data_IF_203271639205
#
_entry.id   IF_203271639205
#
_cell.length_a   1.000
_cell.length_b   1.000
_cell.length_c   1.000
_cell.angle_alpha   90.00
_cell.angle_beta   90.00
_cell.angle_gamma   90.00
#
_symmetry.space_group_name_H-M   'P 1'
#
loop_
_entity.id
_entity.type
_entity.pdbx_description
1 polymer ?
#
# COMPACT_ATOMS: atom_id res chain seq x y z
N UNK A 1 -26.26 7.76 -11.29
CA UNK A 1 -25.54 7.26 -9.82
C UNK A 1 -24.18 6.92 -10.15
N UNK A 2 -23.43 7.35 -11.34
CA UNK A 2 -22.09 7.02 -11.01
C UNK A 2 -21.20 8.18 -10.81
N UNK A 3 -21.96 9.00 -9.93
CA UNK A 3 -20.93 10.49 -9.07
C UNK A 3 -20.88 10.09 -7.78
N UNK A 4 -21.87 9.20 -6.83
CA UNK A 4 -21.54 9.29 -5.58
C UNK A 4 -20.61 8.43 -5.20
N UNK A 5 -20.31 7.42 -5.51
CA UNK A 5 -19.22 6.37 -5.43
C UNK A 5 -18.04 6.75 -5.63
N UNK A 6 -17.52 7.53 -7.22
CA UNK A 6 -16.49 8.08 -7.32
C UNK A 6 -16.26 9.26 -5.95
N UNK A 7 -17.18 9.82 -5.40
CA UNK A 7 -16.71 10.87 -4.36
C UNK A 7 -16.93 10.09 -2.83
N UNK A 8 -17.41 9.52 -2.41
CA UNK A 8 -17.15 8.84 -1.42
C UNK A 8 -15.93 8.19 -1.50
N UNK A 9 -15.11 7.18 -2.81
CA UNK A 9 -13.68 6.88 -2.68
C UNK A 9 -12.70 8.14 -2.36
N UNK A 10 -12.87 9.14 -2.89
CA UNK A 10 -12.05 10.13 -3.06
C UNK A 10 -12.21 11.38 -1.87
N UNK A 11 -13.08 10.94 -1.03
CA UNK A 11 -13.60 11.47 0.48
C UNK A 11 -12.59 10.45 1.38
N UNK A 12 -12.77 9.02 0.93
CA UNK A 12 -12.32 8.14 2.03
C UNK A 12 -10.67 8.10 1.91
N UNK A 13 -10.36 8.23 0.87
CA UNK A 13 -9.23 8.09 0.05
C UNK A 13 -7.94 9.60 0.93
N UNK A 14 -8.92 11.19 0.83
CA UNK A 14 -8.24 12.38 1.77
C UNK A 14 -8.25 11.93 2.88
N UNK A 15 -9.07 11.30 3.54
CA UNK A 15 -9.09 10.77 5.10
C UNK A 15 -8.13 10.54 5.19
N UNK A 16 -7.35 9.26 4.84
CA UNK A 16 -6.14 8.59 5.05
C UNK A 16 -4.68 8.90 5.20
N UNK A 17 -4.81 10.08 4.83
CA UNK A 17 -3.77 10.99 4.81
C UNK A 17 -3.68 11.69 6.14
N UNK A 18 -4.74 11.77 7.01
CA UNK A 18 -5.00 12.83 8.04
C UNK A 18 -4.16 11.75 9.32
N UNK A 19 -4.40 10.47 9.07
CA UNK A 19 -3.88 9.47 9.86
C UNK A 19 -1.85 9.84 10.12
N UNK A 20 -1.41 9.93 11.63
CA UNK A 20 -0.31 9.82 11.44
C UNK A 20 0.22 8.67 11.11
N UNK A 21 -0.13 7.46 11.58
CA UNK A 21 0.37 6.34 11.24
C UNK A 21 -0.56 5.45 10.57
N UNK A 22 -0.64 4.84 8.96
CA UNK A 22 -1.70 3.95 8.42
C UNK A 22 -1.19 2.60 8.67
N UNK A 23 -1.88 1.62 8.81
CA UNK A 23 -1.80 0.56 9.04
C UNK A 23 -2.25 -0.67 7.69
N UNK A 24 -1.59 -1.23 6.61
CA UNK A 24 -1.93 -2.29 5.76
C UNK A 24 -2.04 -3.36 5.99
N UNK A 25 -3.26 -4.39 6.40
CA UNK A 25 -2.64 -5.37 7.29
C UNK A 25 -3.15 -6.77 6.35
N UNK A 26 -2.28 -7.74 6.21
CA UNK A 26 -2.01 -8.85 5.57
C UNK A 26 -2.55 -8.83 3.77
N UNK A 27 -1.21 -7.58 3.60
CA UNK A 27 -1.29 -6.80 2.52
C UNK A 27 -0.45 -8.09 1.36
N UNK A 28 -1.34 -7.46 0.04
CA UNK A 28 -0.84 -8.54 -0.94
C UNK A 28 -1.09 -10.44 -1.05
N UNK A 29 -2.24 -10.47 -0.26
CA UNK A 29 -2.76 -12.30 -0.66
C UNK A 29 -3.25 -11.96 -2.19
N UNK A 30 -4.18 -11.40 -2.22
CA UNK A 30 -4.92 -10.80 -3.82
C UNK A 30 -4.00 -10.43 -4.99
N UNK A 31 -4.27 -11.01 -5.93
CA UNK A 31 -3.91 -9.70 -7.14
C UNK A 31 -4.77 -8.50 -6.98
N UNK A 32 -4.05 -7.43 -6.92
CA UNK A 32 -4.15 -5.91 -6.90
C UNK A 32 -4.51 -5.80 -8.63
N UNK A 33 -5.73 -5.26 -9.12
CA UNK A 33 -5.79 -4.57 -9.84
C UNK A 33 -4.88 -3.33 -10.61
N UNK A 34 -5.22 -2.28 -11.53
CA UNK A 34 -4.12 -1.88 -11.92
C UNK A 34 -4.74 -0.47 -11.37
N UNK A 35 -6.37 -0.51 -11.43
CA UNK A 35 -6.74 0.92 -10.50
C UNK A 35 -6.70 0.82 -9.21
N UNK A 36 -6.82 -0.42 -8.69
CA UNK A 36 -6.18 -0.48 -7.08
C UNK A 36 -4.57 -0.26 -6.72
N UNK A 37 -3.84 -0.59 -7.58
CA UNK A 37 -2.65 0.08 -7.50
C UNK A 37 -2.20 1.80 -7.83
N UNK A 38 -2.84 2.42 -8.81
CA UNK A 38 -2.98 3.49 -8.91
C UNK A 38 -3.70 4.00 -7.84
N UNK A 39 -4.77 3.79 -6.74
CA UNK A 39 -5.14 4.22 -5.85
C UNK A 39 -4.19 3.97 -4.74
N UNK A 40 -3.39 3.20 -4.31
CA UNK A 40 -2.18 3.18 -3.47
C UNK A 40 -1.16 3.30 -3.35
N UNK A 41 -0.71 3.62 -5.09
CA UNK A 41 0.20 4.95 -5.31
C UNK A 41 -0.26 6.25 -4.84
N UNK A 42 -1.06 6.60 -5.38
CA UNK A 42 -1.72 7.84 -4.47
C UNK A 42 -1.39 7.87 -3.08
N UNK A 43 -2.16 7.10 -2.22
CA UNK A 43 -1.82 6.78 -0.72
C UNK A 43 -0.34 7.01 -0.62
N UNK A 44 0.55 6.20 -1.63
CA UNK A 44 1.99 6.14 -0.95
C UNK A 44 2.75 7.60 -1.30
N UNK A 45 2.48 8.25 -2.24
CA UNK A 45 2.83 9.28 -2.59
C UNK A 45 2.59 10.66 -2.06
N UNK A 46 1.28 10.99 -1.36
CA UNK A 46 1.02 11.78 -0.61
C UNK A 46 1.60 11.64 0.86
N UNK A 47 1.57 10.45 1.29
CA UNK A 47 2.12 9.96 2.57
C UNK A 47 3.81 9.97 2.93
N UNK A 48 4.69 9.83 1.93
CA UNK A 48 6.20 10.21 1.40
C UNK A 48 6.81 11.10 2.27
N UNK A 49 7.68 10.65 3.23
CA UNK A 49 8.38 11.87 3.88
C UNK A 49 7.60 12.99 5.00
N UNK A 50 5.74 12.17 4.88
CA UNK A 50 5.01 13.29 5.82
C UNK A 50 4.33 12.50 7.05
N UNK A 51 3.97 11.05 6.82
CA UNK A 51 3.44 10.41 7.76
C UNK A 51 3.93 8.70 7.63
N UNK A 52 4.38 7.90 8.74
CA UNK A 52 4.44 6.77 8.62
C UNK A 52 3.41 5.56 7.95
N UNK A 53 3.73 4.84 7.13
CA UNK A 53 3.14 3.66 6.62
C UNK A 53 3.30 2.03 7.54
N UNK A 54 2.73 1.63 7.74
CA UNK A 54 3.01 0.06 8.03
C UNK A 54 2.84 -1.02 7.36
N UNK A 55 3.34 -2.11 6.88
CA UNK A 55 2.26 -3.29 5.96
C UNK A 55 2.64 -4.26 6.70
N UNK A 56 2.39 -5.09 7.00
CA UNK A 56 2.19 -6.74 7.21
C UNK A 56 1.95 -7.79 5.95
N UNK A 57 2.73 -8.00 5.57
CA UNK A 57 2.29 -9.38 4.24
C UNK A 57 3.18 -10.39 4.65
N UNK A 58 2.71 -11.65 4.15
CA UNK A 58 3.53 -12.75 3.65
C UNK A 58 4.06 -12.65 2.43
N UNK A 59 4.43 -11.65 1.85
CA UNK A 59 5.63 -11.50 0.75
C UNK A 59 6.60 -11.06 1.08
N UNK A 60 7.52 -11.29 0.64
CA UNK A 60 8.91 -10.65 0.53
C UNK A 60 8.90 -9.62 -0.32
N UNK A 61 10.24 -8.26 0.11
CA UNK A 61 10.11 -7.47 -0.78
C UNK A 61 10.04 -7.30 -1.82
N UNK A 62 10.82 -8.71 -2.63
CA UNK A 62 11.22 -8.20 -4.17
C UNK A 62 9.83 -8.78 -5.00
N UNK A 63 8.61 -8.87 -3.92
CA UNK A 63 7.45 -9.43 -4.64
C UNK A 63 6.61 -8.30 -5.05
N UNK A 64 7.00 -6.98 -4.24
CA UNK A 64 6.04 -5.91 -4.48
C UNK A 64 5.91 -5.15 -5.81
N UNK A 65 7.30 -5.12 -6.70
CA UNK A 65 6.75 -4.50 -7.64
C UNK A 65 6.37 -5.35 -8.78
N UNK A 66 6.64 -6.41 -8.65
CA UNK A 66 5.05 -7.56 -9.43
C UNK A 66 3.78 -7.20 -9.05
N UNK A 67 3.44 -7.40 -7.65
CA UNK A 67 2.15 -7.20 -7.35
C UNK A 67 1.60 -5.30 -7.61
N UNK A 68 2.55 -4.57 -7.70
CA UNK A 68 2.31 -3.37 -7.98
C UNK A 68 1.79 -2.91 -9.40
N UNK A 69 2.76 -4.00 -10.08
CA UNK A 69 2.61 -3.83 -11.72
C UNK A 69 4.13 -3.14 -12.43
N UNK A 70 3.95 -2.57 -13.85
CA UNK A 70 5.33 -2.47 -14.42
C UNK A 70 4.98 -1.04 -14.56
N UNK A 71 3.69 -0.18 -14.72
CA UNK A 71 3.81 1.19 -14.77
C UNK A 71 4.52 2.39 -14.26
N UNK A 72 4.87 3.39 -14.94
CA UNK A 72 5.54 4.34 -13.94
C UNK A 72 5.27 4.59 -12.95
N UNK A 73 3.72 4.57 -12.39
CA UNK A 73 3.42 5.08 -11.46
C UNK A 73 4.02 3.67 -9.99
N UNK A 74 3.62 2.39 -10.58
CA UNK A 74 4.08 1.15 -9.83
C UNK A 74 5.22 0.96 -9.66
N UNK A 75 6.44 1.49 -9.86
CA UNK A 75 7.88 1.66 -10.24
C UNK A 75 8.27 2.36 -9.50
N UNK A 76 7.60 3.90 -9.08
CA UNK A 76 7.68 5.00 -8.24
C UNK A 76 6.94 4.57 -6.91
N UNK A 77 5.94 4.04 -6.70
CA UNK A 77 5.78 3.41 -5.68
C UNK A 77 6.00 2.55 -4.79
N UNK A 78 6.60 1.56 -5.71
CA UNK A 78 7.65 0.78 -5.25
C UNK A 78 8.64 1.24 -4.37
N UNK A 79 9.59 2.28 -5.44
CA UNK A 79 10.82 3.55 -5.09
C UNK A 79 10.10 4.06 -3.31
N UNK A 80 8.47 4.54 -3.46
CA UNK A 80 8.67 5.34 -2.24
C UNK A 80 8.49 4.57 -1.37
N UNK A 81 7.83 3.72 -1.25
CA UNK A 81 7.73 2.62 -0.19
C UNK A 81 8.66 1.85 0.73
N UNK A 82 9.44 1.35 -0.46
CA UNK A 82 10.33 -0.19 0.16
C UNK A 82 12.10 0.75 -0.11
N UNK A 83 11.91 1.73 -0.73
CA UNK A 83 13.75 2.67 -0.22
C UNK A 83 13.96 2.74 1.09
N UNK A 84 13.11 3.80 1.66
CA UNK A 84 13.01 4.06 3.52
C UNK A 84 12.47 2.93 4.29
N UNK A 85 12.26 1.67 3.55
CA UNK A 85 11.33 0.90 4.54
C UNK A 85 12.43 0.82 5.68
N UNK A 86 12.03 0.04 6.94
CA UNK A 86 12.80 -0.71 7.80
C UNK A 86 11.77 -2.13 7.28
N UNK A 87 12.86 -3.52 7.26
CA UNK A 87 12.11 -4.97 6.79
C UNK A 87 12.69 -5.43 8.53
N UNK A 88 11.10 -5.76 8.25
CA UNK A 88 11.79 -6.68 10.01
C UNK A 88 10.71 -8.14 9.23
N UNK A 89 11.55 -8.85 9.31
CA UNK A 89 11.33 -10.41 8.54
C UNK A 89 11.10 -11.20 9.79
N UNK A 90 9.89 -11.87 10.35
CA UNK A 90 9.34 -12.48 11.23
C UNK A 90 9.68 -14.06 10.74
N UNK A 91 10.41 -14.46 12.02
CA UNK A 91 10.67 -15.87 11.69
C UNK A 91 9.86 -16.97 13.34
N UNK A 92 9.18 -18.05 12.76
CA UNK A 92 8.81 -18.99 13.89
C UNK A 92 7.31 -19.38 13.21
N UNK A 93 6.68 -20.58 14.01
CA UNK A 93 5.85 -21.25 13.50
C UNK A 93 4.18 -20.62 13.67
N UNK A 94 3.23 -20.99 12.92
CA UNK A 94 2.08 -20.12 12.89
C UNK A 94 2.04 -19.80 14.44
N UNK A 95 1.12 -18.83 15.34
CA UNK A 95 0.34 -18.62 16.27
C UNK A 95 -1.13 -19.23 16.63
N UNK A 96 -1.81 -19.16 14.97
CA UNK A 96 -3.14 -19.84 14.90
C UNK A 96 -2.97 -21.08 15.44
N UNK A 97 -3.99 -21.48 16.75
CA UNK A 97 -4.38 -22.81 16.84
C UNK A 97 -5.08 -23.83 16.26
#
# INVERSE_FOLDING_TARGET
>A
MTNKLGMDKLRFMRNLQRFKVLILDDFGISKISTSESQDLFNIIDDRYKTASTVISTQLKKSAFPILLGSDTKAEAATDRLLHPAIEIELKGPSRRK
#
